data_IF_814415987491
#
_entry.id   IF_814415987491
#
_cell.length_a   1.000
_cell.length_b   1.000
_cell.length_c   1.000
_cell.angle_alpha   90.00
_cell.angle_beta   90.00
_cell.angle_gamma   90.00
#
_symmetry.space_group_name_H-M   'P 1'
#
loop_
_entity.id
_entity.type
_entity.pdbx_description
1 polymer ?
#
# COMPACT_ATOMS: atom_id res chain seq x y z
N UNK A 1 10.64 16.49 93.42
CA UNK A 1 11.72 16.99 92.34
C UNK A 1 12.71 15.81 92.08
N UNK A 2 13.24 15.10 90.50
CA UNK A 2 13.65 16.28 89.88
C UNK A 2 13.02 16.43 88.44
N UNK A 3 13.22 16.99 87.15
CA UNK A 3 13.31 17.41 85.99
C UNK A 3 13.63 15.91 85.25
N UNK A 4 12.88 15.75 84.59
CA UNK A 4 13.32 14.92 83.32
C UNK A 4 13.76 15.42 81.78
N UNK A 5 14.92 15.62 81.44
CA UNK A 5 15.05 16.32 80.00
C UNK A 5 14.94 15.47 78.66
N UNK A 6 13.95 15.23 77.90
CA UNK A 6 13.26 14.49 76.73
C UNK A 6 14.52 15.43 75.74
N UNK A 7 15.05 14.56 74.83
CA UNK A 7 16.23 14.78 73.97
C UNK A 7 15.03 14.53 72.62
N UNK A 8 14.53 15.03 71.77
CA UNK A 8 14.14 14.78 70.19
C UNK A 8 15.03 14.32 69.47
N UNK A 9 15.31 13.07 68.78
CA UNK A 9 16.08 12.84 67.74
C UNK A 9 15.24 13.02 66.15
N UNK A 10 15.92 14.13 65.74
CA UNK A 10 14.94 14.57 64.42
C UNK A 10 15.51 14.07 63.45
N UNK A 11 14.62 12.37 62.78
CA UNK A 11 15.38 12.00 61.85
C UNK A 11 14.92 12.77 60.64
N UNK A 12 15.97 12.73 60.11
CA UNK A 12 16.34 13.22 58.40
C UNK A 12 15.90 12.51 57.86
N UNK A 13 14.72 12.03 57.06
CA UNK A 13 14.68 11.36 55.69
C UNK A 13 15.22 12.24 54.89
N UNK A 14 15.99 11.62 54.13
CA UNK A 14 16.61 11.61 52.85
C UNK A 14 16.19 11.17 51.92
N UNK A 15 15.14 12.08 51.16
CA UNK A 15 14.52 11.56 49.62
C UNK A 15 15.69 11.55 48.70
N UNK A 16 16.10 10.31 48.81
CA UNK A 16 16.50 9.86 47.28
C UNK A 16 15.91 9.87 45.88
N UNK A 17 15.38 11.22 45.10
CA UNK A 17 14.80 11.09 44.02
C UNK A 17 15.64 10.38 43.14
N UNK A 18 15.26 8.83 42.63
CA UNK A 18 15.85 8.03 41.75
C UNK A 18 15.46 8.59 39.93
N UNK A 19 15.87 9.63 39.61
CA UNK A 19 15.78 10.25 38.35
C UNK A 19 16.10 8.91 37.57
N UNK A 20 14.63 8.04 37.21
CA UNK A 20 15.23 6.93 36.16
C UNK A 20 15.32 7.80 34.58
N UNK A 21 16.48 8.01 34.24
CA UNK A 21 16.83 8.20 32.48
C UNK A 21 16.27 7.63 32.25
N UNK A 22 14.76 7.52 31.28
CA UNK A 22 14.18 6.86 30.07
C UNK A 22 15.28 6.73 29.47
N UNK A 23 16.46 5.97 28.90
CA UNK A 23 16.87 6.03 27.35
C UNK A 23 15.63 5.94 26.69
N UNK A 24 15.66 6.48 25.73
CA UNK A 24 15.01 6.27 24.20
C UNK A 24 15.92 5.05 23.44
N UNK A 25 15.09 3.91 23.68
CA UNK A 25 15.50 2.82 22.96
C UNK A 25 15.56 2.88 21.44
N UNK A 26 17.38 3.63 21.22
CA UNK A 26 17.28 3.80 19.50
C UNK A 26 17.01 3.07 19.01
N UNK A 27 16.05 3.23 17.92
CA UNK A 27 15.61 2.06 17.26
C UNK A 27 16.96 1.38 16.11
N UNK A 28 16.55 -0.11 16.05
CA UNK A 28 18.20 -0.27 15.40
C UNK A 28 18.03 0.44 13.54
N UNK A 29 19.00 1.37 13.33
CA UNK A 29 19.09 1.56 12.01
C UNK A 29 19.64 0.63 11.63
N UNK A 30 17.90 0.28 10.32
CA UNK A 30 18.57 -0.51 9.39
C UNK A 30 19.70 -0.21 7.94
N UNK A 31 20.89 -0.82 8.19
CA UNK A 31 21.52 -0.58 7.55
C UNK A 31 21.29 -1.60 6.19
N UNK A 32 20.54 -1.31 5.14
CA UNK A 32 20.32 -2.13 4.01
C UNK A 32 21.71 -2.52 3.64
N UNK A 33 22.24 -3.71 3.27
CA UNK A 33 23.41 -3.63 3.01
C UNK A 33 23.27 -3.67 1.11
N UNK A 34 24.42 -3.16 0.41
CA UNK A 34 24.52 -2.50 -0.92
C UNK A 34 24.04 -4.18 -2.11
N UNK A 35 22.88 -3.46 -3.11
CA UNK A 35 22.79 -4.47 -3.69
C UNK A 35 23.49 -5.37 -4.54
N UNK A 36 23.90 -6.72 -5.20
CA UNK A 36 24.71 -6.54 -5.89
C UNK A 36 24.28 -6.15 -7.43
N UNK A 37 24.71 -6.23 -8.30
CA UNK A 37 24.59 -5.32 -9.46
C UNK A 37 23.10 -6.58 -10.44
N UNK A 38 23.75 -7.76 -9.92
CA UNK A 38 22.83 -8.75 -10.84
C UNK A 38 21.13 -8.66 -9.97
N UNK A 39 21.25 -8.57 -8.29
CA UNK A 39 20.10 -8.12 -7.48
C UNK A 39 18.91 -6.56 -7.70
N UNK A 40 19.93 -5.46 -8.11
CA UNK A 40 19.39 -4.38 -8.65
C UNK A 40 18.70 -4.62 -10.26
N UNK A 41 19.00 -5.01 -11.05
CA UNK A 41 18.76 -5.38 -12.09
C UNK A 41 17.74 -6.45 -12.08
N UNK A 42 17.30 -7.19 -11.13
CA UNK A 42 16.39 -8.20 -10.92
C UNK A 42 15.38 -7.39 -10.30
N UNK A 43 15.75 -6.06 -9.50
CA UNK A 43 14.09 -5.57 -8.78
C UNK A 43 13.87 -4.97 -9.45
N UNK A 44 14.71 -4.31 -10.72
CA UNK A 44 13.83 -2.85 -12.05
C UNK A 44 13.53 -4.05 -12.76
N UNK A 45 13.63 -4.93 -12.92
CA UNK A 45 13.19 -5.91 -14.06
C UNK A 45 11.63 -6.51 -13.52
N UNK A 46 11.76 -6.51 -12.12
CA UNK A 46 10.32 -6.88 -11.26
C UNK A 46 9.23 -6.20 -11.73
N UNK A 47 9.99 -4.52 -10.75
CA UNK A 47 9.06 -3.12 -11.16
C UNK A 47 8.56 -3.46 -12.39
N UNK A 48 9.13 -3.20 -13.37
CA UNK A 48 8.75 -3.11 -15.08
C UNK A 48 7.85 -3.93 -15.60
N UNK A 49 8.27 -5.05 -15.71
CA UNK A 49 7.35 -6.35 -16.08
C UNK A 49 6.59 -7.00 -15.33
N UNK A 50 6.34 -6.95 -13.86
CA UNK A 50 5.67 -8.00 -13.32
C UNK A 50 5.00 -7.77 -12.09
N UNK A 51 5.29 -6.42 -11.18
CA UNK A 51 4.97 -6.04 -10.32
C UNK A 51 3.64 -4.71 -10.68
N UNK A 52 2.87 -4.84 -10.00
CA UNK A 52 1.73 -3.60 -10.46
C UNK A 52 2.32 -2.09 -9.69
N UNK A 53 3.64 -2.01 -9.23
CA UNK A 53 3.89 -0.71 -8.73
C UNK A 53 3.74 0.31 -9.49
N UNK A 54 4.20 0.36 -10.93
CA UNK A 54 4.18 0.93 -11.70
C UNK A 54 2.73 1.41 -12.61
N UNK A 55 1.80 0.52 -12.40
CA UNK A 55 0.61 0.99 -12.56
C UNK A 55 0.42 2.58 -12.08
N UNK A 56 0.59 3.26 -10.68
CA UNK A 56 0.50 3.69 -10.22
C UNK A 56 1.65 4.80 -10.07
N UNK A 57 2.58 4.55 -10.00
CA UNK A 57 4.21 4.87 -9.31
C UNK A 57 5.00 5.15 -10.55
N UNK A 58 5.87 6.19 -10.89
CA UNK A 58 6.69 6.41 -11.73
C UNK A 58 8.10 6.09 -11.59
N UNK A 59 9.00 5.42 -12.19
CA UNK A 59 10.48 5.31 -12.27
C UNK A 59 11.21 5.41 -13.62
N UNK A 60 12.18 6.46 -13.70
CA UNK A 60 12.18 7.16 -14.63
C UNK A 60 11.02 7.74 -15.87
N UNK A 61 11.42 7.12 -16.64
CA UNK A 61 9.95 7.66 -17.63
C UNK A 61 8.90 7.04 -17.59
N UNK A 62 8.94 5.51 -16.65
CA UNK A 62 8.23 4.69 -17.14
C UNK A 62 7.04 4.70 -16.39
N UNK A 63 5.75 4.44 -16.32
CA UNK A 63 4.88 4.12 -15.27
C UNK A 63 3.98 5.44 -14.71
N UNK A 64 2.80 5.42 -13.95
CA UNK A 64 1.59 6.08 -13.82
C UNK A 64 2.22 7.37 -12.92
N UNK A 65 1.52 8.53 -12.77
CA UNK A 65 1.80 9.48 -11.83
C UNK A 65 0.62 10.14 -11.01
N UNK A 66 -0.35 9.01 -10.28
CA UNK A 66 -0.97 9.38 -9.27
C UNK A 66 -0.27 9.00 -8.07
N UNK A 67 0.49 7.79 -7.86
CA UNK A 67 1.43 7.90 -6.95
C UNK A 67 2.57 8.74 -6.95
N UNK A 68 3.82 8.77 -5.95
CA UNK A 68 5.11 9.06 -5.73
C UNK A 68 5.57 9.01 -6.94
N UNK A 69 6.60 9.61 -7.34
CA UNK A 69 7.65 9.23 -7.98
C UNK A 69 8.93 8.13 -7.15
N UNK A 70 9.22 7.27 -7.77
CA UNK A 70 9.92 6.24 -6.91
C UNK A 70 11.55 6.89 -7.33
N UNK A 71 11.93 7.31 -8.58
CA UNK A 71 13.08 7.78 -9.09
C UNK A 71 13.87 8.45 -7.66
N UNK A 72 13.37 9.01 -7.43
CA UNK A 72 13.45 10.17 -6.19
C UNK A 72 12.87 10.02 -4.60
N UNK A 73 12.72 8.70 -4.29
CA UNK A 73 11.98 8.37 -3.20
C UNK A 73 12.92 8.68 -2.00
N UNK A 74 13.84 8.66 -2.22
CA UNK A 74 15.38 8.65 -1.05
C UNK A 74 15.17 10.32 -0.96
N UNK A 75 14.85 11.00 -1.82
CA UNK A 75 15.26 12.63 -1.24
C UNK A 75 13.88 12.96 -0.18
N UNK A 76 12.89 12.23 0.37
CA UNK A 76 11.92 12.13 0.89
C UNK A 76 11.33 10.92 1.92
N UNK A 77 11.91 10.19 1.79
CA UNK A 77 11.46 9.14 2.67
C UNK A 77 12.67 8.35 3.00
N UNK A 78 12.53 7.53 3.97
CA UNK A 78 14.11 6.92 4.89
C UNK A 78 13.29 5.39 4.41
N UNK A 79 14.33 4.27 4.29
CA UNK A 79 14.39 3.01 3.96
C UNK A 79 13.50 2.30 4.71
N UNK A 80 13.27 2.53 6.17
CA UNK A 80 12.51 2.18 7.03
C UNK A 80 11.27 2.68 6.61
N UNK A 81 11.06 3.56 5.89
CA UNK A 81 9.69 3.79 5.41
C UNK A 81 9.11 3.30 4.45
N UNK A 82 9.67 3.52 3.30
CA UNK A 82 10.00 3.00 2.64
C UNK A 82 9.49 0.90 2.68
N UNK A 83 10.31 0.31 3.64
CA UNK A 83 10.13 -0.91 3.23
C UNK A 83 8.76 -1.10 3.82
N UNK A 84 7.96 -0.29 5.00
CA UNK A 84 6.70 -0.46 5.87
C UNK A 84 5.94 -0.11 5.02
N UNK A 85 6.01 0.71 4.34
CA UNK A 85 4.70 1.07 3.22
C UNK A 85 4.77 0.07 1.96
N UNK A 86 5.55 -0.67 1.66
CA UNK A 86 5.17 -1.55 0.60
C UNK A 86 4.80 -2.89 1.64
N UNK A 87 5.37 -2.68 2.70
CA UNK A 87 4.82 -4.27 3.70
C UNK A 87 2.94 -3.83 4.08
N UNK A 88 2.84 -2.77 4.44
CA UNK A 88 1.26 -2.78 4.78
C UNK A 88 0.78 -1.46 4.36
N UNK A 89 0.52 -0.82 3.80
CA UNK A 89 0.24 0.66 3.15
C UNK A 89 -0.78 1.41 4.21
N UNK A 90 -1.74 0.74 4.45
CA UNK A 90 -3.42 1.17 4.95
C UNK A 90 -2.97 1.32 6.51
N UNK A 91 -1.78 0.32 7.29
CA UNK A 91 -1.27 0.66 8.48
C UNK A 91 -0.14 1.52 8.49
N UNK A 92 0.41 1.65 7.80
CA UNK A 92 1.34 3.08 7.65
C UNK A 92 0.48 4.44 7.70
N UNK A 93 -0.40 4.45 6.98
CA UNK A 93 -0.97 5.57 6.44
C UNK A 93 -2.59 5.63 6.36
N UNK A 94 -3.45 5.42 7.34
CA UNK A 94 -4.72 5.30 7.46
C UNK A 94 -5.29 6.03 6.01
N UNK A 95 -6.35 5.34 5.08
CA UNK A 95 -6.96 5.52 4.42
C UNK A 95 -6.31 5.89 2.67
N UNK A 96 -4.66 5.43 2.99
CA UNK A 96 -4.07 5.04 1.79
C UNK A 96 -4.80 4.77 0.31
N UNK A 97 -4.60 4.89 -0.69
CA UNK A 97 -5.19 4.35 -2.12
C UNK A 97 -4.30 3.05 -2.61
N UNK A 98 -3.03 2.80 -1.90
CA UNK A 98 -2.14 2.14 -2.51
C UNK A 98 -2.54 0.56 -1.71
N UNK A 99 -2.96 -0.67 -2.55
CA UNK A 99 -3.06 -1.32 -2.29
C UNK A 99 -1.76 -1.94 -1.61
N UNK A 100 -2.52 -3.16 -0.84
CA UNK A 100 -1.31 -4.00 -0.36
C UNK A 100 -0.95 -4.94 -1.34
N UNK A 101 0.08 -5.17 -1.90
CA UNK A 101 0.36 -6.13 -2.78
C UNK A 101 0.90 -7.36 -2.22
N UNK A 102 0.44 -8.60 -2.56
CA UNK A 102 0.86 -9.68 -1.79
C UNK A 102 2.26 -10.16 -3.18
N UNK A 103 3.16 -10.74 -2.27
CA UNK A 103 4.30 -10.79 -2.62
C UNK A 103 5.30 -11.62 -1.48
N UNK A 104 6.29 -12.78 -2.00
CA UNK A 104 7.10 -13.08 -0.94
C UNK A 104 8.18 -12.23 -0.36
N UNK A 105 8.33 -12.68 0.48
CA UNK A 105 8.65 -11.62 1.27
C UNK A 105 10.22 -11.17 1.09
N UNK A 106 11.08 -12.37 1.00
CA UNK A 106 12.08 -11.66 0.05
C UNK A 106 12.06 -10.83 -1.30
N UNK A 107 11.00 -10.87 -2.49
CA UNK A 107 10.80 -9.80 -3.38
C UNK A 107 10.51 -8.48 -2.36
N UNK A 108 9.49 -8.75 -1.26
CA UNK A 108 9.32 -7.66 -0.53
C UNK A 108 10.71 -6.91 -0.08
N UNK A 109 11.58 -7.35 0.26
CA UNK A 109 12.33 -6.92 0.45
C UNK A 109 13.83 -6.35 -0.58
N UNK A 110 13.68 -7.48 -1.43
CA UNK A 110 14.65 -6.90 -2.74
C UNK A 110 14.31 -5.71 -3.31
N UNK A 111 13.00 -4.77 -3.40
CA UNK A 111 12.09 -4.16 -3.83
C UNK A 111 12.14 -2.92 -2.79
N UNK A 112 12.48 -3.17 -1.46
CA UNK A 112 12.50 -1.83 -0.44
C UNK A 112 13.52 -1.84 -0.93
N UNK A 113 15.16 -2.68 -0.40
CA UNK A 113 16.22 -2.26 -0.71
C UNK A 113 16.66 -1.39 -2.42
N UNK A 114 16.16 -1.99 -3.21
CA UNK A 114 16.40 -1.52 -4.66
C UNK A 114 15.80 -0.14 -4.21
N UNK A 115 14.44 0.59 -4.14
CA UNK A 115 14.04 1.54 -3.92
C UNK A 115 14.95 2.41 -2.85
N UNK A 116 15.36 1.76 -1.81
CA UNK A 116 16.18 2.77 -0.43
C UNK A 116 17.58 3.12 -1.24
N UNK A 117 18.08 2.37 -2.45
CA UNK A 117 19.07 2.75 -3.58
C UNK A 117 19.14 3.99 -4.22
N UNK A 118 18.14 4.20 -4.12
CA UNK A 118 17.99 5.16 -5.30
C UNK A 118 18.30 6.60 -4.66
N UNK A 119 18.85 7.65 -5.66
CA UNK A 119 19.41 9.22 -5.08
C UNK A 119 19.09 9.33 -4.15
N UNK A 120 19.23 10.18 -3.27
CA UNK A 120 18.78 11.00 -2.28
C UNK A 120 18.94 10.34 -0.81
N UNK A 121 18.73 11.48 0.30
CA UNK A 121 19.48 11.02 1.12
C UNK A 121 18.22 11.71 2.14
N UNK A 122 16.78 11.43 2.11
CA UNK A 122 16.55 11.85 3.50
C UNK A 122 16.34 10.99 4.93
N UNK A 123 16.25 11.83 6.17
CA UNK A 123 16.48 11.44 7.29
C UNK A 123 15.84 9.98 7.79
N UNK A 124 16.25 9.06 8.48
CA UNK A 124 15.23 8.16 9.58
C UNK A 124 14.56 9.24 9.90
N UNK A 125 12.96 9.22 10.09
CA UNK A 125 12.70 9.74 10.95
C UNK A 125 11.39 8.49 11.85
N UNK A 126 11.38 8.92 13.12
CA UNK A 126 10.21 7.46 13.46
C UNK A 126 9.17 6.98 12.59
N UNK A 127 8.64 5.85 12.09
CA UNK A 127 7.46 5.56 11.91
C UNK A 127 6.46 6.14 12.59
N UNK A 128 4.98 6.76 11.97
CA UNK A 128 4.44 6.70 12.10
C UNK A 128 3.57 5.85 13.03
N UNK A 129 3.21 5.73 14.37
CA UNK A 129 2.46 4.70 15.25
C UNK A 129 0.87 4.28 14.08
N UNK A 130 1.09 2.94 14.09
CA UNK A 130 -0.11 1.75 13.92
C UNK A 130 -1.29 3.13 13.70
N UNK A 131 -2.25 3.13 12.31
CA UNK A 131 -2.93 3.64 12.63
C UNK A 131 -4.05 2.98 12.96
N UNK A 132 -5.39 3.58 13.87
CA UNK A 132 -6.27 2.53 14.17
C UNK A 132 -6.74 1.39 13.00
N UNK A 133 -8.00 0.17 13.88
CA UNK A 133 -7.95 -0.76 13.17
C UNK A 133 -8.73 -0.39 12.00
N UNK A 134 -9.41 -1.08 10.96
CA UNK A 134 -10.19 -1.10 9.55
C UNK A 134 -11.36 -0.59 9.89
N UNK A 135 -12.05 0.65 9.58
CA UNK A 135 -13.42 0.56 9.61
C UNK A 135 -13.91 -0.45 8.88
N UNK A 136 -15.36 -1.02 9.20
CA UNK A 136 -16.07 -1.70 8.66
C UNK A 136 -15.93 -2.22 7.41
N UNK A 137 -16.20 -3.20 6.42
CA UNK A 137 -15.98 -2.46 5.04
C UNK A 137 -17.08 -2.56 4.76
N UNK A 138 -17.04 -1.23 3.12
CA UNK A 138 -17.41 -0.69 2.54
C UNK A 138 -18.19 -1.54 1.65
N UNK A 139 -19.07 -1.52 1.33
CA UNK A 139 -20.31 -2.19 0.68
C UNK A 139 -21.00 -1.71 -0.69
N UNK A 140 -21.00 -0.33 -0.40
CA UNK A 140 -21.33 0.25 -1.75
C UNK A 140 -20.09 0.53 -2.92
N UNK A 141 -20.37 -0.12 -3.73
CA UNK A 141 -19.27 -0.60 -4.87
C UNK A 141 -19.24 0.64 -5.49
N UNK A 142 -19.91 1.88 -5.46
CA UNK A 142 -19.76 3.03 -6.51
C UNK A 142 -18.43 4.05 -5.66
N UNK A 143 -18.49 4.09 -4.43
CA UNK A 143 -18.15 4.62 -3.33
C UNK A 143 -16.00 3.36 -3.93
N UNK A 144 -16.89 2.55 -3.71
CA UNK A 144 -15.07 1.79 -3.43
C UNK A 144 -14.69 2.16 -4.98
N UNK A 145 -15.09 1.99 -6.12
CA UNK A 145 -15.24 2.57 -7.36
C UNK A 145 -14.07 3.98 -7.38
N UNK A 146 -15.08 4.79 -7.17
CA UNK A 146 -14.69 5.95 -6.56
C UNK A 146 -13.27 5.80 -6.21
N UNK A 147 -12.99 5.28 -5.16
CA UNK A 147 -11.72 5.10 -4.34
C UNK A 147 -10.71 4.44 -5.11
N UNK A 148 -10.42 3.37 -5.48
CA UNK A 148 -9.47 2.53 -5.98
C UNK A 148 -9.47 2.56 -7.86
N UNK A 149 -10.71 2.12 -8.47
CA UNK A 149 -10.49 2.25 -10.03
C UNK A 149 -10.49 3.57 -10.80
N UNK A 150 -10.92 4.45 -10.25
CA UNK A 150 -11.19 5.66 -11.38
C UNK A 150 -10.20 6.51 -11.70
N UNK A 151 -9.12 6.38 -10.93
CA UNK A 151 -7.83 6.75 -11.10
C UNK A 151 -7.19 6.19 -12.51
N UNK A 152 -8.03 5.03 -13.36
CA UNK A 152 -7.43 4.35 -14.23
C UNK A 152 -8.35 4.09 -15.17
N UNK A 153 -9.57 3.58 -14.40
CA UNK A 153 -10.55 3.55 -15.97
C UNK A 153 -11.78 4.26 -15.85
N UNK A 154 -11.48 5.66 -14.99
CA UNK A 154 -12.38 6.53 -15.24
C UNK A 154 -13.61 6.72 -14.50
N UNK A 155 -14.11 7.95 -13.94
CA UNK A 155 -15.29 7.89 -13.33
C UNK A 155 -16.70 7.08 -13.90
N UNK A 156 -16.68 6.89 -15.49
CA UNK A 156 -18.02 6.53 -16.53
C UNK A 156 -17.57 5.14 -16.62
N UNK A 157 -16.47 4.75 -15.77
CA UNK A 157 -15.85 3.21 -16.77
C UNK A 157 -15.37 2.93 -18.06
N UNK A 158 -14.73 4.19 -18.96
CA UNK A 158 -14.29 4.13 -19.94
C UNK A 158 -12.75 3.60 -20.51
N UNK A 159 -12.19 3.96 -19.56
CA UNK A 159 -10.39 3.41 -19.18
C UNK A 159 -10.56 4.96 -19.66
N UNK A 160 -10.12 5.72 -19.23
CA UNK A 160 -9.78 7.38 -19.67
C UNK A 160 -9.72 8.15 -18.53
N UNK A 161 -9.59 7.26 -17.17
CA UNK A 161 -8.97 8.29 -15.70
C UNK A 161 -7.87 8.94 -16.25
N UNK A 162 -7.15 9.69 -15.30
CA UNK A 162 -6.21 10.94 -15.86
C UNK A 162 -5.28 10.11 -15.70
N UNK A 163 -4.58 9.11 -14.61
CA UNK A 163 -3.79 8.10 -15.17
C UNK A 163 -3.35 6.94 -16.67
N UNK A 164 -4.75 7.20 -17.22
CA UNK A 164 -4.67 6.20 -18.40
C UNK A 164 -3.88 6.33 -19.17
N UNK A 165 -3.40 7.95 -19.91
CA UNK A 165 -2.38 8.48 -20.70
C UNK A 165 -0.72 7.67 -20.57
N UNK A 166 -0.56 7.56 -18.96
CA UNK A 166 0.40 7.18 -18.58
C UNK A 166 0.96 5.06 -18.41
N UNK A 167 0.45 4.70 -18.58
CA UNK A 167 -0.44 3.13 -18.80
C UNK A 167 -0.14 2.37 -19.98
N UNK A 168 1.01 1.87 -20.45
CA UNK A 168 1.48 1.00 -21.43
C UNK A 168 -0.06 0.17 -22.31
N UNK A 169 -1.05 -0.12 -21.48
CA UNK A 169 -1.98 -0.83 -22.05
C UNK A 169 -3.15 0.30 -21.56
N UNK A 170 -4.17 0.62 -22.75
CA UNK A 170 -5.17 1.38 -21.55
C UNK A 170 -5.63 0.29 -21.10
N UNK A 171 -6.29 0.73 -20.06
CA UNK A 171 -7.60 0.13 -18.68
C UNK A 171 -8.86 -0.19 -19.78
N UNK A 172 -8.98 -1.31 -18.97
CA UNK A 172 -10.49 -1.85 -19.53
C UNK A 172 -11.54 -1.04 -19.70
N UNK A 173 -12.21 -1.09 -20.25
CA UNK A 173 -13.85 0.15 -20.15
C UNK A 173 -15.03 -0.91 -19.48
N UNK A 174 -15.25 -0.36 -18.54
CA UNK A 174 -15.76 -1.47 -17.58
C UNK A 174 -17.50 -1.07 -18.21
N UNK A 175 -17.60 0.65 -18.96
CA UNK A 175 -18.72 0.85 -19.71
C UNK A 175 -19.41 0.10 -20.43
N UNK A 176 -18.22 -0.42 -21.18
CA UNK A 176 -18.79 -1.06 -22.67
C UNK A 176 -19.39 -2.61 -22.31
N UNK A 177 -20.58 -2.40 -22.84
CA UNK A 177 -21.52 -3.76 -22.36
C UNK A 177 -20.35 -5.28 -23.40
N UNK A 178 -20.68 -4.64 -24.87
CA UNK A 178 -19.82 -5.80 -25.55
C UNK A 178 -18.51 -6.49 -24.63
N UNK A 179 -17.56 -5.50 -24.41
CA UNK A 179 -16.64 -6.15 -23.53
C UNK A 179 -17.07 -6.84 -22.50
N UNK A 180 -18.11 -6.27 -21.57
CA UNK A 180 -18.19 -6.55 -19.98
C UNK A 180 -19.52 -7.82 -20.12
N UNK A 181 -20.04 -8.08 -20.71
CA UNK A 181 -21.19 -9.34 -21.39
C UNK A 181 -20.15 -9.98 -21.54
N UNK A 182 -19.16 -10.15 -22.31
CA UNK A 182 -18.39 -11.39 -22.69
C UNK A 182 -17.27 -11.95 -21.87
N UNK A 183 -17.70 -11.01 -20.46
CA UNK A 183 -16.97 -11.67 -18.90
C UNK A 183 -18.00 -12.13 -17.64
N UNK A 184 -17.67 -13.45 -17.46
CA UNK A 184 -18.08 -13.94 -15.97
C UNK A 184 -18.17 -12.97 -15.04
N UNK A 185 -18.80 -12.92 -14.21
CA UNK A 185 -18.42 -12.64 -12.88
C UNK A 185 -17.84 -12.86 -12.09
N UNK A 186 -16.99 -14.17 -12.17
CA UNK A 186 -15.82 -14.68 -11.17
C UNK A 186 -14.72 -14.05 -11.98
N UNK A 187 -14.29 -14.26 -13.55
CA UNK A 187 -13.21 -13.77 -13.83
C UNK A 187 -13.13 -12.29 -13.44
N UNK A 188 -14.18 -11.23 -13.18
CA UNK A 188 -14.23 -10.38 -13.20
C UNK A 188 -14.40 -9.86 -11.64
N UNK A 189 -14.33 -10.65 -10.44
CA UNK A 189 -13.60 -10.72 -9.22
C UNK A 189 -12.34 -10.90 -9.19
N UNK A 190 -11.87 -12.69 -10.25
CA UNK A 190 -10.64 -12.67 -9.38
C UNK A 190 -9.66 -12.22 -10.57
N UNK A 191 -9.85 -11.16 -11.45
CA UNK A 191 -9.08 -9.77 -12.11
C UNK A 191 -8.78 -8.74 -10.57
N UNK A 192 -9.64 -8.74 -10.61
CA UNK A 192 -9.70 -7.81 -9.48
C UNK A 192 -9.02 -8.18 -8.17
N UNK A 193 -9.31 -9.40 -7.56
CA UNK A 193 -8.59 -10.00 -6.43
C UNK A 193 -7.06 -9.93 -6.65
N UNK A 194 -6.83 -10.61 -7.88
CA UNK A 194 -5.37 -10.90 -8.04
C UNK A 194 -4.67 -10.28 -9.20
N UNK A 195 -5.64 -8.99 -9.61
CA UNK A 195 -4.66 -8.34 -10.27
C UNK A 195 -4.80 -9.00 -11.83
N UNK A 196 -4.28 -7.89 -13.23
CA UNK A 196 -4.52 -8.15 -14.28
C UNK A 196 -3.56 -9.35 -14.56
N UNK A 197 -2.18 -9.28 -13.82
CA UNK A 197 -1.74 -10.43 -14.22
C UNK A 197 -1.85 -11.68 -14.35
N UNK A 198 -2.92 -12.30 -13.31
CA UNK A 198 -3.32 -13.65 -13.08
C UNK A 198 -4.08 -13.98 -14.23
N UNK A 199 -4.77 -12.68 -14.91
CA UNK A 199 -5.85 -13.19 -15.83
C UNK A 199 -4.87 -12.84 -17.43
N UNK A 200 -3.57 -13.27 -17.83
CA UNK A 200 -2.63 -13.04 -18.91
C UNK A 200 -2.99 -11.38 -19.21
N UNK A 201 -3.33 -10.47 -18.27
CA UNK A 201 -3.58 -9.14 -18.62
C UNK A 201 -2.17 -8.06 -18.38
N UNK A 202 -2.57 -6.70 -18.46
CA UNK A 202 -1.26 -5.80 -17.58
C UNK A 202 -0.82 -5.70 -16.64
N UNK A 203 0.14 -6.54 -15.96
CA UNK A 203 0.89 -6.55 -14.75
C UNK A 203 0.81 -5.00 -14.33
N UNK A 204 0.51 -4.08 -14.71
CA UNK A 204 0.04 -2.72 -14.32
C UNK A 204 -1.10 -2.59 -13.47
N UNK A 205 -2.54 -3.41 -13.30
CA UNK A 205 -3.58 -3.55 -12.86
C UNK A 205 -3.29 -3.82 -11.83
N UNK A 206 -3.13 -3.00 -10.11
CA UNK A 206 -2.92 -3.95 -9.01
C UNK A 206 -3.68 -5.24 -8.49
N UNK A 207 -3.35 -6.26 -7.66
CA UNK A 207 -4.76 -6.98 -6.59
C UNK A 207 -5.35 -6.38 -5.54
N UNK A 208 -6.32 -6.44 -5.42
CA UNK A 208 -7.13 -6.15 -4.20
C UNK A 208 -6.93 -6.62 -3.09
N UNK A 209 -6.99 -8.50 -3.45
CA UNK A 209 -7.60 -9.47 -2.78
C UNK A 209 -6.89 -9.39 -1.07
N UNK A 210 -5.74 -8.77 -0.72
CA UNK A 210 -5.29 -8.34 0.29
C UNK A 210 -5.33 -7.11 0.94
N UNK A 211 -6.60 -6.56 0.16
CA UNK A 211 -6.83 -5.01 0.68
C UNK A 211 -8.34 -4.93 0.75
N UNK A 212 -9.22 -5.55 0.19
CA UNK A 212 -10.38 -5.37 0.01
C UNK A 212 -11.08 -7.38 0.76
N UNK A 213 -12.46 -6.96 0.71
CA UNK A 213 -12.82 -7.71 1.42
C UNK A 213 -13.32 -9.10 0.20
N UNK A 214 -14.07 -10.28 -0.19
CA UNK A 214 -14.41 -10.66 -0.98
C UNK A 214 -15.99 -9.95 -1.33
N UNK A 215 -16.81 -9.32 0.12
CA UNK A 215 -18.11 -8.74 -0.31
C UNK A 215 -17.85 -7.58 -0.71
N UNK A 216 -16.58 -6.80 -0.86
CA UNK A 216 -16.04 -5.44 -1.01
C UNK A 216 -16.18 -5.99 -2.38
N UNK A 217 -15.42 -6.66 -3.08
CA UNK A 217 -14.83 -7.40 -4.50
C UNK A 217 -16.17 -7.35 -5.17
N UNK A 218 -17.39 -8.17 -4.23
CA UNK A 218 -18.20 -8.75 -5.11
C UNK A 218 -19.40 -7.02 -5.71
N UNK A 219 -19.18 -6.17 -4.58
CA UNK A 219 -19.60 -5.13 -4.67
C UNK A 219 -19.25 -4.23 -5.74
N UNK A 220 -17.96 -4.20 -5.89
CA UNK A 220 -17.23 -4.01 -7.28
C UNK A 220 -17.97 -4.20 -8.72
N UNK A 221 -18.25 -5.52 -8.60
CA UNK A 221 -18.62 -6.39 -10.05
C UNK A 221 -19.74 -5.97 -10.15
N UNK A 222 -20.60 -5.95 -9.22
CA UNK A 222 -21.77 -4.91 -9.39
C UNK A 222 -22.00 -3.80 -9.84
N UNK A 223 -21.36 -3.03 -9.43
CA UNK A 223 -20.73 -1.78 -9.70
C UNK A 223 -20.59 -1.39 -11.51
N UNK A 224 -19.59 -2.38 -11.43
CA UNK A 224 -19.34 -2.92 -13.30
C UNK A 224 -20.44 -3.22 -13.99
N UNK A 225 -21.25 -4.21 -13.06
CA UNK A 225 -22.41 -4.98 -14.20
C UNK A 225 -23.42 -3.20 -14.38
N UNK A 226 -23.85 -2.33 -13.61
CA UNK A 226 -23.88 -1.57 -13.64
C UNK A 226 -23.61 -0.05 -14.79
N UNK A 227 -22.37 0.04 -14.66
CA UNK A 227 -21.75 0.88 -15.87
C UNK A 227 -21.91 0.04 -16.85
N UNK A 228 -21.61 -1.13 -17.30
CA UNK A 228 -22.05 -1.49 -18.31
C UNK A 228 -23.74 -1.46 -18.69
N UNK A 229 -24.60 -1.55 -17.81
CA UNK A 229 -25.87 -2.08 -18.26
C UNK A 229 -26.18 -3.15 -18.97
N UNK A 230 -25.14 -4.34 -18.59
CA UNK A 230 -24.99 -5.69 -18.61
C UNK A 230 -25.19 -6.72 -17.78
N UNK A 231 -24.84 -8.11 -18.11
CA UNK A 231 -24.73 -9.30 -17.22
C UNK A 231 -23.45 -10.20 -17.89
N UNK A 232 -23.01 -11.47 -17.48
CA UNK A 232 -22.37 -12.01 -17.93
C UNK A 232 -23.03 -12.84 -18.86
N UNK A 233 -21.85 -13.86 -19.48
CA UNK A 233 -22.63 -14.95 -20.47
C UNK A 233 -23.33 -15.57 -19.51
N UNK A 234 -24.23 -16.03 -20.33
CA UNK A 234 -25.73 -16.70 -19.73
C UNK A 234 -25.33 -18.00 -19.14
N UNK A 235 -24.56 -18.63 -19.57
CA UNK A 235 -23.80 -20.24 -19.04
C UNK A 235 -22.93 -19.74 -17.29
N UNK A 236 -22.42 -18.39 -17.25
CA UNK A 236 -22.40 -18.25 -16.27
C UNK A 236 -22.57 -17.47 -15.31
N UNK A 237 -24.16 -17.59 -15.37
CA UNK A 237 -25.46 -17.23 -14.31
C UNK A 237 -25.46 -18.32 -13.66
N UNK A 238 -25.90 -18.19 -12.32
CA UNK A 238 -26.47 -19.16 -11.34
C UNK A 238 -28.30 -19.65 -11.52
#
# INVERSE_FOLDING_TARGET
MPTGVARGLSVWIVLLACCARVTAAQQPSVRLEPLSPFSARKAEALLRNHLPCLGCHRLGRDGGAIGPDLTTVRERRSPAYIAAMIADPQRLVPGSVMPKTRMPDATRDLIARFLASQPGNAPDTPLPAPGPPVVPPETDGAALYAKWCVSCHGRTGRGDGPNAANLPVKPAAHASREAMSARPDDSLFDTIAGGGAIMNRSARMPSFGATLTPQEIRALVRHIRSLCRCEGPGWSRP
#
